data_IF_802167679868
#
_entry.id   IF_802167679868
#
_cell.length_a   1.000
_cell.length_b   1.000
_cell.length_c   1.000
_cell.angle_alpha   90.00
_cell.angle_beta   90.00
_cell.angle_gamma   90.00
#
_symmetry.space_group_name_H-M   'P 1'
#
loop_
_entity.id
_entity.type
_entity.pdbx_description
1 polymer ?
#
# COMPACT_ATOMS: atom_id res chain seq x y z
N UNK A 1 -16.08 -58.99 -6.31
CA UNK A 1 -15.01 -57.44 -6.27
C UNK A 1 -15.68 -56.26 -5.58
N UNK A 2 -15.64 -56.24 -4.21
CA UNK A 2 -16.12 -55.15 -3.18
C UNK A 2 -14.75 -53.88 -3.65
N UNK A 3 -15.26 -52.56 -4.75
CA UNK A 3 -14.85 -51.73 -4.31
C UNK A 3 -14.82 -51.08 -3.16
N UNK A 4 -13.76 -51.67 -2.58
CA UNK A 4 -13.75 -50.75 -1.10
C UNK A 4 -12.91 -49.86 -1.74
N UNK A 5 -13.22 -48.39 -2.19
CA UNK A 5 -12.31 -46.98 -1.92
C UNK A 5 -13.19 -46.58 -0.83
N UNK A 6 -11.59 -46.49 0.13
CA UNK A 6 -11.69 -45.32 1.10
C UNK A 6 -11.55 -43.94 0.53
N UNK A 7 -12.86 -43.33 0.31
CA UNK A 7 -12.94 -41.80 -0.43
C UNK A 7 -12.98 -41.47 1.35
N UNK A 8 -11.83 -41.02 0.89
CA UNK A 8 -10.83 -39.61 1.67
C UNK A 8 -12.24 -38.58 2.04
N UNK A 9 -13.36 -38.46 2.99
CA UNK A 9 -13.87 -37.42 2.91
C UNK A 9 -13.34 -36.34 3.67
N UNK A 10 -12.74 -35.49 2.27
CA UNK A 10 -12.10 -34.29 3.22
C UNK A 10 -13.22 -33.11 4.28
N UNK A 11 -12.17 -33.68 5.87
CA UNK A 11 -12.78 -32.82 6.83
C UNK A 11 -12.59 -31.68 6.83
N UNK A 12 -13.91 -30.77 6.65
CA UNK A 12 -13.99 -29.36 7.20
C UNK A 12 -14.28 -29.11 8.51
N UNK A 13 -13.22 -27.73 9.26
CA UNK A 13 -13.61 -27.41 10.31
C UNK A 13 -13.47 -25.75 9.89
N UNK A 14 -13.91 -25.01 11.27
CA UNK A 14 -14.54 -23.79 10.82
C UNK A 14 -14.08 -23.35 12.48
N UNK A 15 -13.01 -22.32 12.38
CA UNK A 15 -12.66 -21.69 13.95
C UNK A 15 -13.00 -20.42 13.31
N UNK A 16 -13.04 -18.86 14.79
CA UNK A 16 -13.40 -17.95 14.79
C UNK A 16 -11.74 -17.53 15.57
N UNK A 17 -11.32 -16.53 14.54
CA UNK A 17 -10.33 -16.06 15.27
C UNK A 17 -10.69 -14.27 15.91
N UNK A 18 -10.33 -14.24 17.12
CA UNK A 18 -10.64 -12.69 17.83
C UNK A 18 -9.90 -11.88 16.36
N UNK A 19 -10.86 -10.28 16.25
CA UNK A 19 -10.00 -9.09 15.52
C UNK A 19 -9.03 -8.74 16.27
N UNK A 20 -7.79 -8.51 15.22
CA UNK A 20 -6.53 -8.19 16.46
C UNK A 20 -6.81 -6.55 16.59
N UNK A 21 -6.53 -6.39 17.67
CA UNK A 21 -5.99 -5.02 18.27
C UNK A 21 -5.14 -4.31 17.66
N UNK A 22 -4.81 -3.17 17.77
CA UNK A 22 -3.63 -1.98 17.34
C UNK A 22 -3.49 -0.80 18.13
N UNK A 23 -2.28 -0.43 18.34
CA UNK A 23 -1.51 0.03 19.31
C UNK A 23 -1.68 1.77 18.79
N UNK A 24 -1.59 2.35 19.60
CA UNK A 24 -2.17 3.98 19.37
C UNK A 24 -1.23 4.87 20.63
N UNK A 25 -1.00 6.07 21.21
CA UNK A 25 -0.38 6.97 21.49
C UNK A 25 -0.29 6.46 23.35
N UNK A 26 0.49 6.13 24.11
CA UNK A 26 0.68 6.02 25.52
C UNK A 26 0.31 4.29 25.15
N UNK A 27 0.70 3.21 24.21
CA UNK A 27 0.34 2.09 24.28
C UNK A 27 -0.86 1.63 24.34
N UNK A 28 -2.08 2.63 23.90
CA UNK A 28 -3.74 2.82 24.13
C UNK A 28 -3.74 1.26 23.00
N UNK A 29 -4.87 0.61 23.25
CA UNK A 29 -5.28 -0.60 22.31
C UNK A 29 -6.65 -0.14 21.71
N UNK A 30 -7.07 -0.30 20.34
CA UNK A 30 -8.29 -0.99 19.69
C UNK A 30 -8.56 -1.42 18.98
N UNK A 31 -9.29 -1.87 18.29
CA UNK A 31 -9.87 -2.78 17.00
C UNK A 31 -9.95 -1.78 15.86
N UNK A 32 -10.44 -0.47 16.02
CA UNK A 32 -10.78 0.21 15.07
C UNK A 32 -10.04 1.65 15.33
N UNK A 33 -9.06 2.13 13.99
CA UNK A 33 -7.99 3.62 13.79
C UNK A 33 -8.76 4.29 14.21
N UNK A 34 -10.02 4.34 13.73
CA UNK A 34 -11.15 6.06 13.81
C UNK A 34 -11.21 6.27 14.85
N UNK A 35 -11.80 5.31 15.58
CA UNK A 35 -11.82 5.83 17.24
C UNK A 35 -10.55 5.39 18.15
N UNK A 36 -9.50 4.57 17.89
CA UNK A 36 -8.14 4.86 18.44
C UNK A 36 -7.35 6.16 18.45
N UNK A 37 -7.35 7.04 17.25
CA UNK A 37 -6.81 8.05 16.96
C UNK A 37 -8.26 8.96 17.40
N UNK A 38 -8.95 9.04 17.56
CA UNK A 38 -10.17 10.13 18.28
C UNK A 38 -10.28 9.98 19.58
N UNK A 39 -9.52 8.97 20.19
CA UNK A 39 -9.78 8.93 21.65
C UNK A 39 -8.31 8.96 22.37
N UNK A 40 -7.60 8.00 21.58
CA UNK A 40 -6.26 8.10 21.95
C UNK A 40 -4.82 9.06 21.61
N UNK A 41 -5.23 9.23 20.23
CA UNK A 41 -4.28 9.94 19.44
C UNK A 41 -3.44 8.73 18.66
N UNK A 42 -2.62 9.38 17.66
CA UNK A 42 -1.77 8.82 16.92
C UNK A 42 -0.82 7.84 17.45
N UNK A 43 -0.24 6.66 16.96
CA UNK A 43 1.17 6.03 17.99
C UNK A 43 2.10 6.89 17.92
N UNK A 44 2.53 7.75 16.92
CA UNK A 44 3.73 8.36 16.88
C UNK A 44 3.64 9.44 17.96
N UNK A 45 2.47 10.07 18.49
CA UNK A 45 2.45 10.95 19.52
C UNK A 45 3.17 10.69 20.70
N UNK A 46 3.23 9.65 20.98
CA UNK A 46 4.22 9.17 21.94
C UNK A 46 4.47 8.04 22.28
N UNK A 47 5.93 7.92 22.38
CA UNK A 47 6.80 8.83 22.06
C UNK A 47 6.47 9.84 21.33
N UNK A 48 7.33 10.61 21.11
CA UNK A 48 7.43 12.06 20.40
C UNK A 48 8.30 11.78 18.87
N UNK A 49 9.16 11.27 19.26
CA UNK A 49 10.22 10.72 18.09
C UNK A 49 10.13 10.38 16.84
N UNK A 50 8.97 10.41 16.31
CA UNK A 50 7.96 10.17 14.93
C UNK A 50 7.03 11.53 15.04
N UNK A 51 6.71 12.21 15.95
CA UNK A 51 5.03 12.75 15.70
C UNK A 51 5.53 14.04 14.38
N UNK A 52 4.81 14.50 13.56
CA UNK A 52 4.93 15.66 12.76
C UNK A 52 4.13 16.79 13.35
N UNK A 53 4.40 17.67 14.31
CA UNK A 53 3.94 18.31 15.16
C UNK A 53 3.20 19.45 14.16
N UNK A 54 3.74 19.55 13.18
CA UNK A 54 3.67 20.39 12.30
C UNK A 54 3.76 20.23 10.83
N UNK A 55 3.17 20.32 9.45
CA UNK A 55 3.28 19.74 8.41
C UNK A 55 3.28 20.93 7.29
N UNK A 56 4.41 21.37 6.75
CA UNK A 56 4.65 22.67 6.10
C UNK A 56 3.76 22.10 4.57
N UNK A 57 2.64 22.75 3.93
CA UNK A 57 2.00 21.87 3.11
C UNK A 57 2.23 23.14 2.00
N UNK A 58 2.73 22.56 0.42
CA UNK A 58 2.67 23.34 -0.79
C UNK A 58 1.53 22.51 -1.85
N UNK A 59 1.26 23.61 -2.97
CA UNK A 59 0.20 23.20 -3.29
C UNK A 59 0.75 23.36 -4.92
N UNK A 60 0.54 22.96 -6.08
CA UNK A 60 0.76 23.04 -7.42
C UNK A 60 -0.79 22.73 -8.51
N UNK A 61 -1.09 23.91 -8.86
CA UNK A 61 -2.71 23.89 -9.07
C UNK A 61 -2.60 25.24 -10.06
N UNK A 62 -3.97 25.29 -10.88
CA UNK A 62 -4.25 26.84 -10.87
C UNK A 62 -4.70 27.66 -9.65
N UNK A 63 -4.59 28.38 -9.90
CA UNK A 63 -5.31 29.90 -8.56
C UNK A 63 -6.76 29.80 -8.19
N UNK A 64 -7.75 29.01 -9.24
CA UNK A 64 -9.16 28.40 -8.24
C UNK A 64 -8.91 27.12 -7.60
N UNK A 65 -7.89 26.38 -8.14
CA UNK A 65 -8.21 24.90 -8.05
C UNK A 65 -7.33 24.99 -6.19
N UNK A 66 -6.22 25.51 -6.19
CA UNK A 66 -5.31 25.87 -4.62
C UNK A 66 -6.55 26.18 -4.43
N UNK A 67 -6.85 27.85 -4.52
CA UNK A 67 -7.72 28.14 -3.67
C UNK A 67 -9.12 27.31 -2.76
N UNK A 68 -9.76 26.57 -3.91
CA UNK A 68 -10.93 25.76 -3.18
C UNK A 68 -10.14 24.15 -2.38
N UNK A 69 -8.92 23.60 -2.88
CA UNK A 69 -8.04 22.72 -1.99
C UNK A 69 -7.73 23.40 -0.63
N UNK A 70 -6.95 23.92 -0.33
CA UNK A 70 -6.65 25.32 0.72
C UNK A 70 -7.99 25.06 2.00
N UNK A 71 -8.79 25.92 1.21
CA UNK A 71 -10.07 26.13 1.77
C UNK A 71 -10.88 24.87 2.46
N UNK A 72 -10.97 23.91 1.52
CA UNK A 72 -11.24 22.60 2.21
C UNK A 72 -10.54 21.53 3.27
N UNK A 73 -8.92 21.88 2.86
CA UNK A 73 -8.35 21.35 3.85
C UNK A 73 -8.44 22.03 5.45
N UNK A 74 -8.19 23.46 5.39
CA UNK A 74 -8.35 24.59 6.73
C UNK A 74 -9.76 24.23 7.16
N UNK A 75 -10.82 23.93 6.73
CA UNK A 75 -12.09 23.43 7.18
C UNK A 75 -11.81 22.22 7.72
N UNK A 76 -11.47 21.14 7.35
CA UNK A 76 -11.86 20.05 7.38
C UNK A 76 -10.98 19.68 8.66
N UNK A 77 -9.53 20.26 9.04
CA UNK A 77 -8.73 20.24 9.60
C UNK A 77 -9.79 21.05 10.88
N UNK A 78 -10.50 21.49 10.99
CA UNK A 78 -11.16 21.80 12.14
C UNK A 78 -12.20 20.47 12.52
N UNK A 79 -12.19 19.04 12.04
CA UNK A 79 -12.98 18.34 12.47
C UNK A 79 -14.15 18.61 11.48
N UNK A 80 -14.78 17.46 11.37
CA UNK A 80 -15.88 16.96 10.24
C UNK A 80 -16.92 15.99 10.96
N UNK A 81 -18.03 16.33 11.37
CA UNK A 81 -19.09 15.82 11.58
C UNK A 81 -19.36 14.90 11.09
N UNK A 82 -20.04 13.40 11.74
CA UNK A 82 -20.25 11.88 10.67
C UNK A 82 -21.51 12.21 10.57
N UNK A 83 -21.98 10.91 10.75
CA UNK A 83 -23.41 10.57 10.61
C UNK A 83 -23.71 9.21 11.09
N UNK A 84 -24.64 8.62 11.00
CA UNK A 84 -24.65 7.18 12.25
C UNK A 84 -23.94 5.97 11.26
N UNK A 85 -23.35 5.97 9.75
CA UNK A 85 -22.69 4.98 9.32
C UNK A 85 -21.05 5.37 8.94
N UNK A 86 -20.96 7.10 9.79
CA UNK A 86 -19.60 7.41 9.17
C UNK A 86 -19.18 7.80 10.56
N UNK A 87 -18.19 7.40 11.22
CA UNK A 87 -18.04 8.29 12.80
C UNK A 87 -17.46 9.78 12.37
N UNK A 88 -17.10 10.62 13.21
CA UNK A 88 -16.87 11.98 13.43
C UNK A 88 -15.27 11.98 12.88
N UNK A 89 -14.38 12.67 12.44
CA UNK A 89 -13.44 12.88 11.85
C UNK A 89 -13.09 14.32 13.00
N UNK A 90 -12.05 14.00 13.90
CA UNK A 90 -11.97 14.85 15.25
C UNK A 90 -11.63 16.15 15.07
N UNK A 91 -10.26 16.08 13.59
CA UNK A 91 -9.63 16.94 13.37
C UNK A 91 -8.26 16.62 13.37
N UNK A 92 -7.06 17.68 12.44
CA UNK A 92 -5.78 17.34 12.52
C UNK A 92 -5.05 19.30 13.03
N UNK A 93 -5.06 19.40 14.35
CA UNK A 93 -4.89 20.23 14.99
C UNK A 93 -4.07 20.24 16.37
N UNK A 94 -2.98 21.11 16.81
CA UNK A 94 -2.25 20.36 18.25
C UNK A 94 -2.85 19.90 18.80
N UNK A 95 -4.31 20.01 19.25
CA UNK A 95 -5.16 19.82 20.75
C UNK A 95 -5.98 18.74 20.12
N UNK A 96 -6.37 18.59 18.88
CA UNK A 96 -7.59 17.43 18.75
C UNK A 96 -6.60 16.45 17.19
N UNK A 97 -7.40 15.05 17.40
CA UNK A 97 -7.08 14.55 16.38
C UNK A 97 -5.90 13.66 16.51
N UNK A 98 -5.44 14.35 15.32
CA UNK A 98 -3.76 13.95 14.86
C UNK A 98 -2.82 14.57 16.10
N UNK A 99 -3.17 15.82 16.94
CA UNK A 99 -2.04 16.65 17.12
C UNK A 99 -1.17 17.19 16.33
N UNK A 100 -1.08 17.26 15.18
CA UNK A 100 -0.37 18.02 14.12
C UNK A 100 -1.78 19.28 13.60
N UNK A 101 -0.64 20.21 13.12
CA UNK A 101 -1.05 21.55 12.62
C UNK A 101 -0.77 21.42 11.39
N UNK A 102 -1.43 22.22 10.12
CA UNK A 102 -1.47 22.24 8.82
C UNK A 102 -0.63 23.50 8.85
N UNK A 103 0.37 24.18 8.16
CA UNK A 103 0.71 25.37 7.93
C UNK A 103 1.02 25.05 6.16
N UNK A 104 0.59 27.05 6.19
CA UNK A 104 0.27 27.39 4.71
C UNK A 104 1.05 28.56 4.44
N UNK A 105 2.10 28.59 3.36
CA UNK A 105 2.36 30.02 3.00
C UNK A 105 2.39 29.71 1.41
N UNK A 106 2.28 31.29 1.04
CA UNK A 106 2.31 32.00 -0.36
C UNK A 106 3.72 31.44 -0.92
N UNK A 107 4.44 31.45 -0.45
CA UNK A 107 5.89 30.69 -0.63
C UNK A 107 6.13 28.99 -1.30
N UNK A 108 4.96 28.56 -1.26
CA UNK A 108 4.81 26.80 -1.13
C UNK A 108 3.46 27.17 -2.14
N UNK A 109 3.47 28.20 -2.98
CA UNK A 109 2.05 27.75 -4.02
C UNK A 109 3.14 28.10 -5.72
N UNK A 110 3.18 27.32 -6.01
CA UNK A 110 3.38 27.03 -7.31
C UNK A 110 1.82 26.81 -8.71
N UNK A 111 2.16 27.63 -9.33
CA UNK A 111 0.82 28.10 -9.66
C UNK A 111 1.07 27.99 -11.39
N UNK A 112 -0.34 27.24 -12.34
CA UNK A 112 -0.16 26.69 -13.19
C UNK A 112 -0.97 27.88 -14.04
N UNK A 113 -0.19 28.55 -15.05
CA UNK A 113 -0.89 30.19 -15.55
C UNK A 113 -1.45 29.56 -16.98
N UNK A 114 -2.80 30.13 -17.20
CA UNK A 114 -3.27 29.87 -18.66
C UNK A 114 -2.28 29.99 -19.47
N UNK A 115 -1.76 30.52 -19.87
CA UNK A 115 -0.72 29.93 -21.04
C UNK A 115 -0.17 28.66 -21.06
N UNK A 116 0.51 28.28 -19.89
CA UNK A 116 1.26 26.99 -19.25
C UNK A 116 0.12 26.02 -19.49
N UNK A 117 -1.64 25.79 -19.04
CA UNK A 117 -2.52 25.05 -19.70
C UNK A 117 -2.51 25.02 -20.68
N UNK A 118 -2.75 26.08 -21.57
CA UNK A 118 -3.44 25.99 -22.94
C UNK A 118 -2.15 25.45 -23.73
N UNK A 119 -1.05 25.97 -23.56
CA UNK A 119 0.05 25.51 -24.41
C UNK A 119 0.16 23.65 -24.52
N UNK A 120 0.35 22.86 -23.13
CA UNK A 120 0.02 21.70 -22.96
C UNK A 120 -1.66 21.14 -23.63
N UNK A 121 -2.71 21.67 -23.29
CA UNK A 121 -3.98 21.44 -23.80
C UNK A 121 -3.69 21.61 -25.55
N UNK A 122 -3.22 22.41 -26.06
CA UNK A 122 -2.84 22.81 -28.18
C UNK A 122 -2.69 21.33 -28.27
N UNK A 123 -1.29 20.76 -27.49
CA UNK A 123 -0.49 19.16 -28.33
C UNK A 123 -1.32 18.48 -28.52
N UNK A 124 -1.87 18.28 -29.86
CA UNK A 124 -2.37 17.02 -30.51
C UNK A 124 -2.14 16.00 -30.09
N UNK A 125 -0.78 15.36 -30.47
CA UNK A 125 -0.33 14.01 -29.77
C UNK A 125 -0.12 13.70 -28.59
N UNK A 126 -0.97 12.60 -27.74
CA UNK A 126 -1.47 12.03 -26.68
C UNK A 126 -0.24 12.01 -26.03
N UNK A 127 0.96 11.43 -26.48
CA UNK A 127 2.13 11.19 -26.10
C UNK A 127 2.87 12.40 -25.45
N UNK A 128 3.03 13.33 -26.20
CA UNK A 128 3.57 14.80 -26.33
C UNK A 128 2.80 15.75 -24.97
N UNK A 129 1.24 15.68 -25.14
CA UNK A 129 0.85 16.27 -24.32
C UNK A 129 1.02 15.51 -22.76
N UNK A 130 0.57 14.20 -23.01
CA UNK A 130 1.53 14.05 -21.52
C UNK A 130 2.72 14.06 -21.09
N UNK A 131 3.60 13.77 -21.49
CA UNK A 131 5.22 14.34 -21.53
C UNK A 131 5.32 15.60 -20.90
N UNK A 132 4.43 16.86 -22.09
CA UNK A 132 4.47 18.18 -21.58
C UNK A 132 3.59 18.37 -19.90
N UNK A 133 2.48 17.72 -19.79
CA UNK A 133 1.99 18.07 -18.13
C UNK A 133 3.31 17.13 -17.27
N UNK A 134 3.37 16.18 -17.46
CA UNK A 134 4.42 15.86 -17.00
C UNK A 134 5.57 16.41 -16.58
N UNK A 135 6.19 17.32 -17.25
CA UNK A 135 7.26 18.35 -16.98
C UNK A 135 6.99 19.54 -16.90
N UNK A 136 5.77 19.60 -17.17
CA UNK A 136 5.11 20.93 -16.52
C UNK A 136 5.30 20.95 -14.60
N UNK A 137 4.56 19.85 -14.21
CA UNK A 137 4.35 19.48 -12.95
C UNK A 137 5.45 19.48 -12.28
N UNK A 138 6.72 18.76 -13.05
CA UNK A 138 8.17 18.54 -12.81
C UNK A 138 8.82 20.03 -12.13
N UNK A 139 9.04 20.62 -13.25
CA UNK A 139 9.40 21.96 -13.05
C UNK A 139 8.72 22.84 -11.88
N UNK A 140 7.17 22.74 -11.74
CA UNK A 140 6.75 23.34 -10.51
C UNK A 140 7.28 22.98 -9.04
N UNK A 141 7.34 21.71 -9.25
CA UNK A 141 7.71 20.90 -7.78
C UNK A 141 9.74 21.29 -8.13
N UNK A 142 9.80 21.58 -8.54
CA UNK A 142 11.64 22.42 -8.89
C UNK A 142 11.44 23.50 -7.94
N UNK A 143 11.04 24.32 -8.37
CA UNK A 143 10.70 25.82 -8.01
C UNK A 143 10.52 25.31 -6.45
N UNK A 144 9.29 25.04 -5.78
CA UNK A 144 9.03 24.50 -4.57
C UNK A 144 10.26 23.74 -3.52
N UNK A 145 10.66 23.17 -4.19
CA UNK A 145 12.22 22.16 -3.65
C UNK A 145 13.29 23.04 -3.51
N UNK A 146 13.68 24.24 -4.42
CA UNK A 146 14.82 24.85 -3.62
C UNK A 146 14.78 26.02 -3.06
N UNK A 147 13.21 26.40 -1.96
CA UNK A 147 13.18 27.49 -1.31
C UNK A 147 13.73 27.03 -0.17
N UNK A 148 13.91 27.88 0.00
CA UNK A 148 15.15 27.81 1.74
C UNK A 148 14.08 27.30 3.01
N UNK A 149 12.85 27.10 2.86
CA UNK A 149 11.89 26.35 3.73
C UNK A 149 10.95 25.70 2.97
N UNK A 150 11.37 24.60 2.09
CA UNK A 150 10.32 23.77 1.20
C UNK A 150 9.34 23.53 2.32
N UNK A 151 8.24 22.86 1.40
CA UNK A 151 7.34 22.37 2.37
C UNK A 151 7.51 20.65 2.20
N UNK A 152 7.17 20.22 3.01
CA UNK A 152 7.21 19.04 3.47
C UNK A 152 6.29 18.23 3.17
N UNK A 153 5.06 18.76 2.53
CA UNK A 153 3.73 17.99 1.86
C UNK A 153 3.15 18.63 0.50
N UNK A 154 3.17 18.20 -0.95
CA UNK A 154 2.70 18.85 -2.03
C UNK A 154 1.25 18.22 -2.31
N UNK A 155 0.53 19.37 -2.16
CA UNK A 155 -0.93 18.57 -2.60
C UNK A 155 -0.89 19.32 -4.21
N UNK A 156 -1.42 18.12 -5.23
CA UNK A 156 -1.47 18.56 -6.68
C UNK A 156 -2.80 18.60 -6.76
N UNK A 157 -3.35 19.58 -7.41
CA UNK A 157 -5.01 20.01 -7.80
C UNK A 157 -5.15 20.32 -9.12
N UNK A 158 -5.63 19.59 -10.32
CA UNK A 158 -4.97 19.87 -11.36
C UNK A 158 -6.67 20.18 -11.67
N UNK A 159 -6.58 21.44 -12.88
CA UNK A 159 -8.08 21.78 -13.46
C UNK A 159 -8.64 20.73 -14.19
N UNK A 160 -10.15 20.65 -14.16
CA UNK A 160 -10.33 19.06 -14.80
C UNK A 160 -10.22 19.00 -16.30
N UNK A 161 -9.93 20.25 -16.90
CA UNK A 161 -9.44 19.99 -18.42
C UNK A 161 -8.59 19.47 -18.92
N UNK A 162 -7.41 19.32 -17.83
CA UNK A 162 -6.18 19.00 -17.78
C UNK A 162 -6.14 17.55 -17.59
N UNK A 163 -6.72 16.91 -16.26
CA UNK A 163 -7.19 15.83 -15.83
C UNK A 163 -7.80 14.57 -17.14
N UNK A 164 -9.07 15.05 -17.59
CA UNK A 164 -10.02 14.67 -18.38
C UNK A 164 -8.86 14.54 -20.12
N UNK A 165 -8.06 15.02 -20.16
CA UNK A 165 -7.35 15.20 -21.53
C UNK A 165 -5.83 14.39 -21.40
N UNK A 166 -5.28 14.27 -19.97
CA UNK A 166 -3.57 13.84 -19.68
C UNK A 166 -3.68 12.61 -18.33
N UNK A 167 -4.94 12.21 -18.41
CA UNK A 167 -4.90 11.29 -16.99
C UNK A 167 -4.45 10.19 -17.73
N UNK A 168 -4.48 9.73 -18.69
CA UNK A 168 -3.88 8.38 -19.43
C UNK A 168 -3.25 9.02 -20.69
N UNK A 169 -2.25 8.07 -21.26
CA UNK A 169 -1.62 8.22 -22.65
C UNK A 169 -1.28 6.46 -22.92
N UNK A 170 -1.96 6.39 -23.91
CA UNK A 170 -1.63 5.28 -24.59
C UNK A 170 -1.16 5.11 -25.84
N UNK A 171 -0.24 4.77 -26.76
CA UNK A 171 0.54 4.92 -27.41
C UNK A 171 1.68 3.84 -28.07
N UNK A 172 1.79 3.17 -29.53
CA UNK A 172 2.75 2.34 -29.63
C UNK A 172 3.99 3.12 -29.47
N UNK A 173 5.19 2.62 -29.18
CA UNK A 173 6.34 2.64 -29.24
C UNK A 173 7.36 1.79 -30.37
N UNK A 174 8.16 2.24 -30.93
CA UNK A 174 8.71 1.51 -32.20
C UNK A 174 10.02 0.69 -31.63
N UNK A 175 10.21 0.76 -30.63
CA UNK A 175 11.18 -0.31 -29.77
C UNK A 175 10.54 -0.82 -28.48
N UNK A 176 9.64 -0.41 -28.38
CA UNK A 176 8.89 -0.53 -27.12
C UNK A 176 7.85 -1.12 -26.66
N UNK A 177 7.06 -1.19 -27.79
CA UNK A 177 5.75 -1.92 -28.01
C UNK A 177 4.56 -1.00 -27.22
N UNK A 178 3.55 -1.62 -27.01
CA UNK A 178 2.28 -0.69 -26.33
C UNK A 178 2.12 -0.70 -25.00
N UNK A 179 2.51 0.78 -25.23
CA UNK A 179 2.78 2.11 -23.68
C UNK A 179 1.28 2.44 -23.35
N UNK A 180 1.54 1.99 -21.66
CA UNK A 180 0.33 2.62 -21.25
C UNK A 180 0.54 3.69 -19.98
N UNK A 181 0.92 4.61 -20.19
CA UNK A 181 1.11 5.72 -18.63
C UNK A 181 -0.15 6.13 -18.19
N UNK A 182 -0.27 6.59 -17.19
CA UNK A 182 -0.89 7.26 -16.12
C UNK A 182 -0.22 8.61 -15.06
N UNK A 183 -1.12 9.12 -15.43
CA UNK A 183 -0.39 10.93 -14.58
C UNK A 183 -0.20 10.76 -13.21
N UNK A 184 -0.50 10.15 -12.69
CA UNK A 184 -0.18 9.98 -11.03
C UNK A 184 0.84 9.06 -10.71
N UNK A 185 0.73 8.10 -11.77
CA UNK A 185 2.27 6.87 -11.61
C UNK A 185 3.76 7.77 -11.92
N UNK A 186 3.23 8.06 -13.45
CA UNK A 186 4.58 9.04 -14.24
C UNK A 186 5.08 10.34 -13.20
N UNK A 187 4.06 10.70 -12.39
CA UNK A 187 4.67 12.33 -11.39
C UNK A 187 4.48 12.11 -10.24
N UNK A 188 4.82 10.99 -9.70
CA UNK A 188 5.33 10.32 -8.89
C UNK A 188 6.34 9.70 -8.69
N UNK A 189 6.79 9.49 -10.20
CA UNK A 189 8.23 8.77 -10.26
C UNK A 189 9.17 9.47 -10.34
N UNK A 190 8.56 10.72 -11.35
CA UNK A 190 9.15 12.16 -11.44
C UNK A 190 9.66 12.31 -9.83
N UNK A 191 8.18 12.89 -8.71
CA UNK A 191 8.31 13.58 -7.57
C UNK A 191 9.16 13.29 -6.93
N UNK A 192 9.90 12.15 -6.88
CA UNK A 192 10.81 11.01 -6.08
C UNK A 192 12.23 11.53 -5.69
N UNK A 193 12.13 12.00 -7.16
CA UNK A 193 13.98 12.89 -7.03
C UNK A 193 14.47 14.35 -5.88
N UNK A 194 12.94 14.65 -5.58
CA UNK A 194 13.03 15.82 -4.93
C UNK A 194 12.55 15.39 -3.30
N UNK A 195 12.76 14.30 -3.05
CA UNK A 195 12.47 13.59 -1.69
C UNK A 195 11.54 14.17 -0.98
N UNK A 196 10.30 15.19 -1.61
CA UNK A 196 8.55 15.78 -1.34
C UNK A 196 8.10 14.64 -1.37
N UNK A 197 7.15 14.19 -0.20
CA UNK A 197 5.76 13.46 -0.60
C UNK A 197 4.20 14.29 -1.44
N UNK A 198 4.44 13.51 -2.35
CA UNK A 198 2.69 14.22 -2.66
C UNK A 198 1.52 13.88 -3.04
N UNK A 199 0.71 14.51 -2.77
CA UNK A 199 -0.68 14.05 -3.03
C UNK A 199 -1.74 14.31 -4.21
N UNK A 200 -1.62 13.59 -4.74
CA UNK A 200 -2.93 14.26 -6.24
C UNK A 200 -4.43 14.12 -5.83
N UNK A 201 -5.01 15.75 -5.34
CA UNK A 201 -6.60 15.63 -5.40
C UNK A 201 -7.14 15.91 -6.31
N UNK A 202 -8.24 15.19 -6.39
CA UNK A 202 -9.17 15.42 -7.25
C UNK A 202 -10.25 16.72 -7.16
N UNK A 203 -10.81 17.54 -8.03
CA UNK A 203 -11.13 18.55 -7.48
C UNK A 203 -12.89 18.55 -6.92
N UNK A 204 -13.45 17.18 -7.87
CA UNK A 204 -14.84 16.85 -7.49
C UNK A 204 -14.63 16.11 -6.07
N UNK A 205 -13.50 16.05 -5.14
CA UNK A 205 -13.48 15.03 -3.31
C UNK A 205 -13.84 16.50 -3.01
N UNK A 206 -13.29 17.64 -3.52
CA UNK A 206 -13.91 19.24 -2.60
C UNK A 206 -14.65 19.92 -2.78
N UNK A 207 -14.66 20.12 -4.00
CA UNK A 207 -16.01 20.88 -4.65
C UNK A 207 -17.07 20.21 -4.21
N UNK A 208 -17.65 19.86 -3.77
CA UNK A 208 -18.85 19.33 -2.98
C UNK A 208 -19.45 18.09 -4.56
N UNK A 209 -19.03 17.99 -5.21
CA UNK A 209 -19.48 16.66 -6.43
C UNK A 209 -19.25 15.07 -6.43
N UNK A 210 -18.60 15.03 -5.21
CA UNK A 210 -18.07 13.65 -4.48
C UNK A 210 -18.62 13.70 -3.48
N UNK A 211 -20.11 12.20 -3.73
CA UNK A 211 -21.28 11.83 -3.07
C UNK A 211 -20.54 11.34 -1.70
N UNK A 212 -19.67 10.67 -1.74
CA UNK A 212 -18.72 10.30 -0.13
C UNK A 212 -18.90 11.59 0.82
N UNK A 213 -19.52 10.67 2.10
CA UNK A 213 -20.06 11.85 3.03
C UNK A 213 -18.23 12.63 3.49
N UNK A 214 -18.38 14.11 3.49
CA UNK A 214 -17.27 14.51 4.23
C UNK A 214 -16.30 14.05 5.25
N UNK A 215 -16.93 13.48 6.32
CA UNK A 215 -15.77 12.74 7.29
C UNK A 215 -15.24 11.67 6.67
N UNK A 216 -15.67 10.64 6.04
CA UNK A 216 -14.75 9.75 4.91
C UNK A 216 -14.18 10.16 4.55
N UNK A 217 -14.27 11.43 3.85
CA UNK A 217 -13.00 12.47 2.59
C UNK A 217 -11.97 12.71 3.76
N UNK A 218 -12.32 13.46 4.87
CA UNK A 218 -11.15 14.02 6.03
C UNK A 218 -10.53 12.81 6.22
N UNK A 219 -11.51 11.77 7.27
CA UNK A 219 -10.68 10.49 7.67
C UNK A 219 -9.48 9.80 6.55
N UNK A 220 -9.60 9.53 5.29
CA UNK A 220 -8.66 9.34 4.40
C UNK A 220 -7.56 10.08 3.86
N UNK A 221 -8.25 11.16 3.60
CA UNK A 221 -6.85 12.37 3.45
C UNK A 221 -5.89 12.50 4.46
N UNK A 222 -6.14 12.66 5.44
CA UNK A 222 -5.45 13.41 6.41
C UNK A 222 -4.38 12.29 7.45
N UNK A 223 -5.19 10.57 6.87
CA UNK A 223 -4.99 9.81 7.97
C UNK A 223 -3.07 9.35 7.04
N UNK A 224 -3.69 9.39 5.19
CA UNK A 224 -2.39 9.54 4.77
C UNK A 224 -1.24 10.54 4.42
N UNK A 225 -2.23 11.74 4.66
CA UNK A 225 -1.02 13.14 5.18
C UNK A 225 -0.67 12.81 6.09
N UNK A 226 -1.14 12.44 7.30
CA UNK A 226 0.20 12.18 8.42
C UNK A 226 1.09 11.03 8.12
N UNK A 227 0.75 10.13 7.69
CA UNK A 227 1.66 9.08 7.43
C UNK A 227 2.78 9.51 6.69
N UNK A 228 2.86 10.10 5.54
CA UNK A 228 3.34 11.01 4.51
C UNK A 228 4.57 12.13 5.53
N UNK A 229 3.27 12.80 5.61
CA UNK A 229 4.81 13.31 6.80
C UNK A 229 5.13 13.25 7.77
N UNK A 230 5.65 11.41 7.92
CA UNK A 230 6.47 10.88 9.09
C UNK A 230 5.93 10.08 10.12
N UNK A 231 4.78 10.66 10.30
CA UNK A 231 4.06 9.78 11.09
C UNK A 231 3.69 8.44 11.51
N UNK A 232 3.45 7.73 12.12
CA UNK A 232 2.66 6.51 12.34
C UNK A 232 1.60 6.68 13.00
N UNK A 233 0.18 6.37 12.36
CA UNK A 233 -1.46 6.68 12.90
C UNK A 233 -1.36 5.74 13.51
N UNK A 234 -0.96 3.96 13.35
CA UNK A 234 -1.36 3.45 14.78
C UNK A 234 -0.29 2.08 14.61
N UNK A 235 0.18 1.17 15.41
CA UNK A 235 1.09 -0.07 14.93
C UNK A 235 0.10 -1.28 15.34
N UNK A 236 1.35 -2.56 14.37
CA UNK A 236 0.10 -3.85 14.66
C UNK A 236 1.01 -3.78 16.65
N UNK A 237 -0.35 -5.02 17.22
CA UNK A 237 -0.05 -5.89 18.10
C UNK A 237 -0.20 -7.41 17.82
N UNK A 238 0.77 -8.33 18.79
CA UNK A 238 0.40 -9.37 18.42
C UNK A 238 1.71 -10.48 17.77
N UNK A 239 2.32 -9.08 16.39
CA UNK A 239 3.70 -9.71 15.97
C UNK A 239 4.93 -10.24 16.51
N UNK A 240 5.53 -11.34 16.09
CA UNK A 240 6.28 -11.94 16.85
C UNK A 240 7.78 -11.13 17.04
N UNK A 241 8.48 -10.85 18.02
CA UNK A 241 9.84 -10.17 17.88
C UNK A 241 10.71 -10.69 17.20
N UNK A 242 11.32 -9.76 16.52
CA UNK A 242 12.70 -9.92 15.10
C UNK A 242 11.93 -10.85 14.42
N UNK A 243 10.81 -10.55 13.75
CA UNK A 243 10.30 -11.27 12.90
C UNK A 243 10.52 -10.33 11.47
N UNK A 244 11.21 -10.60 10.19
CA UNK A 244 10.91 -9.72 9.34
C UNK A 244 10.15 -10.39 8.19
N UNK A 245 9.03 -9.51 7.70
CA UNK A 245 7.60 -9.80 7.22
C UNK A 245 8.06 -9.59 5.54
N UNK A 246 8.12 -9.89 4.57
CA UNK A 246 8.18 -10.06 3.47
C UNK A 246 7.29 -10.25 2.41
N UNK A 247 7.01 -9.12 1.28
CA UNK A 247 6.10 -9.46 0.39
C UNK A 247 6.98 -9.96 -0.98
N UNK A 248 6.78 -10.21 -1.72
CA UNK A 248 7.28 -10.61 -3.44
C UNK A 248 6.38 -10.43 -4.17
N UNK A 249 6.53 -9.57 -5.28
CA UNK A 249 5.83 -8.96 -6.55
C UNK A 249 6.79 -9.18 -7.84
N UNK A 250 6.30 -9.09 -8.72
CA UNK A 250 6.86 -9.28 -10.11
C UNK A 250 6.04 -7.90 -10.80
N UNK A 251 7.07 -7.03 -11.47
CA UNK A 251 6.18 -6.24 -12.67
C UNK A 251 6.92 -6.33 -14.18
N UNK A 252 6.10 -5.64 -14.96
CA UNK A 252 6.79 -5.46 -16.37
C UNK A 252 8.00 -4.39 -16.07
N UNK A 253 8.52 -3.99 -16.84
CA UNK A 253 9.14 -2.55 -16.93
C UNK A 253 8.54 -1.70 -17.99
N UNK A 254 8.23 -0.42 -17.95
CA UNK A 254 7.82 0.08 -19.37
C UNK A 254 8.49 -0.32 -20.41
N UNK A 255 8.06 -1.00 -21.52
CA UNK A 255 8.18 -0.49 -22.58
C UNK A 255 9.22 -1.92 -22.91
N UNK A 256 9.75 -2.91 -21.97
CA UNK A 256 9.91 -4.20 -22.61
C UNK A 256 9.72 -4.69 -24.28
N UNK A 257 10.55 -4.54 -25.03
CA UNK A 257 10.57 -4.96 -26.09
C UNK A 257 10.17 -6.39 -26.22
N UNK A 258 10.56 -7.37 -25.41
CA UNK A 258 10.16 -8.89 -25.00
C UNK A 258 9.51 -8.62 -24.10
N UNK A 259 7.72 -8.96 -24.25
CA UNK A 259 6.78 -9.14 -23.31
C UNK A 259 7.36 -10.04 -22.07
N UNK A 260 8.14 -10.76 -22.28
CA UNK A 260 8.48 -11.70 -21.05
C UNK A 260 9.45 -10.97 -20.10
N UNK A 261 9.87 -9.83 -20.39
CA UNK A 261 11.22 -9.56 -18.85
C UNK A 261 10.11 -9.02 -17.78
N UNK A 262 10.75 -9.09 -16.42
CA UNK A 262 10.12 -8.76 -15.38
C UNK A 262 10.75 -8.36 -14.49
N UNK A 263 10.44 -7.21 -13.69
CA UNK A 263 11.01 -7.34 -12.23
C UNK A 263 10.84 -7.93 -11.18
N UNK A 264 11.58 -8.43 -9.75
CA UNK A 264 11.21 -8.11 -8.94
C UNK A 264 11.14 -7.49 -7.80
N UNK A 265 10.18 -7.11 -7.12
CA UNK A 265 9.89 -6.30 -6.53
C UNK A 265 9.32 -6.94 -4.86
N UNK A 266 10.83 -6.15 -3.87
CA UNK A 266 10.07 -6.94 -2.61
C UNK A 266 10.00 -5.88 -1.65
N UNK A 267 9.29 -6.07 -0.87
CA UNK A 267 9.02 -5.03 0.38
C UNK A 267 9.00 -5.58 1.79
N UNK A 268 10.34 -5.16 2.87
CA UNK A 268 9.89 -5.82 3.73
C UNK A 268 9.53 -4.93 5.19
N UNK A 269 8.61 -5.70 6.32
CA UNK A 269 8.18 -5.33 7.50
C UNK A 269 8.70 -5.64 8.32
N UNK A 270 9.39 -4.81 9.82
CA UNK A 270 9.28 -5.61 10.93
C UNK A 270 8.08 -5.35 11.75
N UNK A 271 8.35 -6.25 12.94
CA UNK A 271 7.04 -6.34 13.92
C UNK A 271 6.65 -4.77 14.72
N UNK A 272 7.25 -4.07 14.44
CA UNK A 272 6.90 -2.81 14.81
C UNK A 272 6.08 -1.75 13.31
N UNK A 273 6.30 -2.37 12.53
CA UNK A 273 5.49 -2.02 10.83
C UNK A 273 6.11 -1.10 10.53
N UNK A 274 7.38 -0.94 10.58
CA UNK A 274 8.30 -0.17 9.82
C UNK A 274 8.93 -0.78 8.58
N UNK A 275 9.00 -0.09 7.36
CA UNK A 275 9.01 -0.51 6.02
C UNK A 275 9.88 -0.06 4.92
N UNK A 276 10.47 -1.22 4.76
CA UNK A 276 11.70 -0.58 3.23
C UNK A 276 11.45 -1.42 1.86
N UNK A 277 11.08 -0.89 1.30
CA UNK A 277 11.29 -1.15 -0.31
C UNK A 277 12.15 -1.28 -1.29
N UNK A 278 12.55 -2.47 -2.11
CA UNK A 278 14.09 -2.72 -2.65
C UNK A 278 13.40 -3.28 -3.80
N UNK A 279 14.03 -3.01 -4.97
CA UNK A 279 14.12 -3.11 -6.52
C UNK A 279 15.06 -4.77 -6.39
N UNK A 280 14.64 -5.75 -6.87
CA UNK A 280 15.55 -6.84 -7.29
C UNK A 280 15.35 -6.69 -8.70
N UNK A 281 16.57 -7.90 -9.22
CA UNK A 281 16.93 -8.26 -10.37
C UNK A 281 15.99 -8.18 -11.63
N UNK A 282 16.25 -7.86 -12.61
CA UNK A 282 15.33 -8.37 -13.83
C UNK A 282 15.33 -9.79 -14.43
N UNK A 283 14.92 -10.05 -14.66
CA UNK A 283 14.43 -11.66 -15.33
C UNK A 283 13.89 -11.74 -16.26
N UNK A 284 13.44 -12.90 -17.46
CA UNK A 284 12.72 -12.52 -18.52
C UNK A 284 12.29 -14.39 -18.07
N UNK A 285 10.96 -14.03 -18.40
CA UNK A 285 9.70 -14.73 -17.85
C UNK A 285 8.92 -15.28 -19.08
N UNK A 286 8.46 -16.23 -19.65
CA UNK A 286 7.89 -16.70 -20.96
C UNK A 286 6.74 -17.21 -20.63
N UNK A 287 5.66 -16.58 -20.47
CA UNK A 287 4.18 -17.30 -19.76
C UNK A 287 3.71 -18.42 -20.53
N UNK A 288 4.07 -18.48 -21.74
CA UNK A 288 3.48 -19.53 -22.96
C UNK A 288 4.42 -20.68 -22.53
N UNK A 289 5.84 -20.43 -22.55
CA UNK A 289 6.73 -21.36 -22.68
C UNK A 289 6.46 -22.04 -21.30
N UNK A 290 6.06 -21.49 -20.26
CA UNK A 290 6.77 -21.85 -18.33
C UNK A 290 4.85 -22.37 -18.76
N UNK A 291 3.85 -22.16 -19.69
CA UNK A 291 1.94 -22.50 -19.31
C UNK A 291 1.84 -21.63 -17.92
N UNK A 292 2.27 -20.45 -17.35
CA UNK A 292 1.61 -19.94 -16.26
C UNK A 292 1.88 -18.16 -16.31
N UNK A 293 1.05 -17.40 -15.92
CA UNK A 293 1.27 -16.44 -16.17
C UNK A 293 1.72 -15.27 -14.86
N UNK A 294 1.54 -16.27 -14.20
CA UNK A 294 2.84 -16.43 -13.10
C UNK A 294 4.39 -16.02 -12.47
N UNK A 295 5.42 -15.45 -12.62
CA UNK A 295 6.23 -15.08 -12.88
C UNK A 295 7.41 -16.05 -11.36
N UNK A 296 7.89 -16.82 -11.79
CA UNK A 296 8.63 -17.54 -11.05
C UNK A 296 9.85 -17.30 -11.36
N UNK A 297 11.38 -17.04 -9.52
CA UNK A 297 12.15 -17.01 -10.09
C UNK A 297 13.10 -18.15 -9.91
N UNK A 298 14.53 -18.11 -10.68
CA UNK A 298 15.42 -18.99 -10.41
C UNK A 298 15.65 -19.89 -9.06
N UNK A 299 16.51 -20.61 -8.74
CA UNK A 299 17.21 -20.75 -7.45
C UNK A 299 18.24 -19.36 -7.06
N UNK A 300 18.81 -19.20 -7.88
CA UNK A 300 19.94 -17.94 -7.79
C UNK A 300 19.41 -16.62 -7.33
N UNK A 301 18.15 -16.48 -8.51
CA UNK A 301 17.69 -14.99 -8.02
C UNK A 301 16.90 -15.08 -6.73
N UNK A 302 16.46 -16.18 -6.75
CA UNK A 302 15.06 -16.19 -5.44
C UNK A 302 16.28 -16.12 -4.01
N UNK A 303 17.80 -16.50 -3.91
CA UNK A 303 18.67 -16.36 -3.58
C UNK A 303 19.51 -15.18 -3.27
N UNK A 304 19.88 -13.99 -4.42
CA UNK A 304 20.06 -13.18 -4.56
C UNK A 304 18.76 -12.36 -3.72
N UNK A 305 17.57 -12.56 -4.23
CA UNK A 305 17.02 -11.45 -3.36
C UNK A 305 16.40 -11.22 -2.21
N UNK A 306 16.73 -12.47 -1.27
CA UNK A 306 16.72 -12.93 0.37
C UNK A 306 17.92 -12.12 0.81
N UNK A 307 18.91 -12.52 -0.36
CA UNK A 307 19.92 -11.50 0.30
C UNK A 307 19.88 -10.39 0.73
N UNK A 308 19.68 -9.89 -0.15
CA UNK A 308 19.23 -8.33 -0.59
C UNK A 308 18.47 -7.56 0.56
N UNK A 309 17.49 -8.51 1.16
CA UNK A 309 16.31 -8.09 1.92
C UNK A 309 17.19 -8.17 3.52
N UNK A 310 18.02 -9.25 3.43
CA UNK A 310 18.70 -9.50 4.83
C UNK A 310 20.10 -8.38 5.08
N UNK A 311 20.45 -8.25 4.09
CA UNK A 311 21.63 -6.99 3.88
C UNK A 311 20.82 -5.74 4.63
N UNK A 312 19.91 -5.37 3.82
CA UNK A 312 19.05 -4.35 4.09
C UNK A 312 18.59 -4.36 5.65
N UNK A 313 18.43 -5.18 6.41
CA UNK A 313 17.12 -5.32 7.27
C UNK A 313 18.78 -5.40 8.58
N UNK A 314 19.92 -5.52 8.25
CA UNK A 314 20.95 -5.98 8.89
C UNK A 314 21.26 -3.97 9.05
N UNK A 315 21.80 -3.83 7.83
CA UNK A 315 22.06 -1.92 7.89
C UNK A 315 21.15 -1.17 8.69
N UNK A 316 19.80 -1.41 8.49
CA UNK A 316 18.97 -0.59 9.27
C UNK A 316 18.43 -0.49 10.63
N UNK A 317 18.73 -2.18 11.14
CA UNK A 317 18.59 -2.54 12.80
C UNK A 317 19.37 -2.94 13.20
N UNK A 318 20.50 -2.96 12.50
CA UNK A 318 21.84 -3.06 13.11
C UNK A 318 21.99 -4.76 13.69
N UNK A 319 21.07 -5.65 13.11
CA UNK A 319 20.98 -7.07 13.40
C UNK A 319 20.36 -7.75 12.68
N UNK A 320 20.35 -9.15 12.38
CA UNK A 320 19.81 -9.82 11.89
C UNK A 320 18.34 -10.44 12.22
N UNK A 321 17.17 -10.77 11.19
CA UNK A 321 15.94 -11.35 11.69
C UNK A 321 15.97 -12.24 12.91
N UNK A 322 15.25 -12.94 13.45
CA UNK A 322 15.23 -14.38 14.32
C UNK A 322 14.56 -14.94 13.42
N UNK A 323 13.61 -14.49 12.60
CA UNK A 323 12.17 -15.07 11.78
C UNK A 323 12.08 -14.47 10.39
N UNK A 324 11.79 -15.10 9.73
CA UNK A 324 11.63 -14.16 8.18
C UNK A 324 10.12 -14.77 7.50
N UNK A 325 9.27 -14.44 6.99
CA UNK A 325 8.20 -14.77 6.85
C UNK A 325 7.94 -13.99 5.36
N UNK A 326 7.63 -14.78 4.38
CA UNK A 326 7.49 -14.43 3.06
C UNK A 326 6.22 -14.71 2.35
N UNK A 327 5.92 -13.97 2.01
CA UNK A 327 4.67 -13.65 1.06
C UNK A 327 4.41 -13.58 -0.17
N UNK A 328 3.64 -14.21 -1.14
CA UNK A 328 3.82 -14.18 -2.54
C UNK A 328 2.17 -14.22 -2.67
N UNK A 329 1.73 -14.37 -4.38
CA UNK A 329 0.42 -14.65 -4.64
C UNK A 329 0.54 -15.67 -5.24
N UNK A 330 1.45 -16.55 -5.78
CA UNK A 330 1.52 -17.43 -6.33
C UNK A 330 2.01 -18.77 -5.83
N UNK A 331 1.65 -20.06 -5.90
CA UNK A 331 2.70 -20.90 -5.34
C UNK A 331 4.22 -20.80 -4.98
N UNK A 332 4.97 -21.95 -4.47
CA UNK A 332 6.17 -21.89 -4.76
C UNK A 332 7.11 -22.74 -5.61
N UNK A 333 7.85 -22.52 -6.42
CA UNK A 333 8.34 -23.54 -7.36
C UNK A 333 9.40 -23.79 -6.83
N UNK A 334 9.87 -25.40 -7.10
CA UNK A 334 10.84 -26.23 -6.23
C UNK A 334 12.64 -25.27 -6.21
N UNK A 335 12.21 -24.42 -6.96
CA UNK A 335 13.74 -23.75 -7.50
C UNK A 335 13.68 -22.90 -6.79
N UNK A 336 13.06 -21.93 -6.80
CA UNK A 336 12.36 -20.75 -5.91
C UNK A 336 12.20 -20.86 -4.00
N UNK A 337 12.27 -22.09 -3.65
CA UNK A 337 12.04 -22.84 -2.45
C UNK A 337 13.48 -22.59 -2.35
N UNK A 338 14.01 -23.90 -3.03
CA UNK A 338 15.85 -23.87 -2.87
C UNK A 338 16.26 -22.62 -2.35
N UNK A 339 16.20 -21.54 -3.09
CA UNK A 339 17.17 -20.71 -3.38
C UNK A 339 16.84 -19.40 -2.31
N UNK A 340 15.61 -19.52 -2.12
CA UNK A 340 14.81 -18.40 -0.31
C UNK A 340 15.53 -19.47 0.53
N UNK A 341 15.63 -20.62 0.90
CA UNK A 341 16.33 -22.00 2.01
C UNK A 341 17.45 -21.44 2.03
N UNK A 342 18.31 -21.21 0.70
CA UNK A 342 19.65 -21.85 0.81
C UNK A 342 20.06 -20.21 1.46
N UNK A 343 19.26 -19.15 0.96
CA UNK A 343 20.21 -17.86 1.69
C UNK A 343 19.08 -17.37 2.78
N UNK A 344 18.62 -18.19 3.33
CA UNK A 344 18.08 -17.63 5.00
C UNK A 344 19.21 -18.70 5.90
N UNK A 345 19.20 -19.49 5.38
CA UNK A 345 20.37 -20.29 6.16
C UNK A 345 21.33 -20.04 6.04
N UNK A 346 22.23 -19.40 4.63
CA UNK A 346 23.52 -18.91 4.84
C UNK A 346 23.73 -17.67 5.80
N UNK A 347 22.89 -17.19 6.03
CA UNK A 347 22.63 -15.65 6.83
C UNK A 347 22.14 -16.12 8.39
N UNK A 348 21.95 -17.17 8.67
CA UNK A 348 21.70 -17.62 10.16
C UNK A 348 20.65 -17.90 10.43
N UNK A 349 19.42 -17.26 9.53
CA UNK A 349 17.90 -17.23 9.99
C UNK A 349 16.98 -18.74 10.57
N UNK A 350 17.33 -18.74 11.54
CA UNK A 350 16.67 -20.35 11.92
C UNK A 350 15.49 -20.12 12.17
N UNK A 351 14.28 -19.54 11.28
CA UNK A 351 13.07 -19.38 11.29
C UNK A 351 12.39 -18.91 10.52
N UNK A 352 11.55 -19.84 9.94
CA UNK A 352 11.12 -19.12 8.41
C UNK A 352 9.91 -19.80 7.73
N UNK A 353 9.02 -18.58 7.29
CA UNK A 353 7.60 -19.40 6.54
C UNK A 353 7.37 -18.95 4.99
N UNK A 354 7.23 -19.76 4.24
CA UNK A 354 6.93 -19.09 3.07
C UNK A 354 5.83 -19.40 2.68
N UNK A 355 4.84 -18.34 2.61
CA UNK A 355 3.43 -18.39 2.49
C UNK A 355 2.80 -17.56 1.19
N UNK A 356 1.59 -18.52 0.55
CA UNK A 356 1.33 -18.29 -0.63
C UNK A 356 -0.27 -18.24 -0.20
N UNK A 357 -0.59 -16.25 -0.68
CA UNK A 357 -2.11 -16.15 -0.60
C UNK A 357 -2.37 -15.75 -1.70
N UNK A 358 -3.57 -16.54 -1.80
CA UNK A 358 -4.58 -16.26 -3.58
C UNK A 358 -6.08 -15.84 -2.56
N UNK A 359 -6.44 -14.30 -3.33
CA UNK A 359 -7.76 -14.11 -3.13
C UNK A 359 -8.86 -14.31 -4.17
N UNK A 360 -8.93 -15.01 -5.15
CA UNK A 360 -10.12 -15.64 -6.11
C UNK A 360 -10.17 -16.86 -5.95
N UNK A 361 -10.81 -17.24 -4.86
CA UNK A 361 -11.63 -18.50 -4.69
C UNK A 361 -12.95 -18.68 -5.02
N UNK A 362 -13.06 -20.00 -5.33
CA UNK A 362 -14.50 -20.50 -5.67
C UNK A 362 -15.37 -20.81 -4.29
N UNK A 363 -14.59 -21.07 -3.30
CA UNK A 363 -14.91 -21.70 -2.29
C UNK A 363 -15.38 -20.53 -1.36
N UNK A 364 -16.64 -20.48 -0.52
CA UNK A 364 -17.35 -19.60 0.15
C UNK A 364 -18.31 -19.91 1.56
N UNK A 365 -17.89 -19.68 2.57
CA UNK A 365 -18.94 -19.88 3.77
C UNK A 365 -20.21 -18.92 3.37
N UNK A 366 -21.25 -20.26 3.92
CA UNK A 366 -22.76 -18.89 3.54
C UNK A 366 -22.67 -19.35 5.08
N UNK A 367 -23.90 -18.56 5.56
CA UNK A 367 -24.24 -17.87 7.38
C UNK A 367 -25.77 -17.96 7.23
N UNK A 368 -26.06 -18.29 7.92
CA UNK A 368 -27.54 -18.74 8.08
C UNK A 368 -28.64 -16.97 8.80
N UNK A 369 -27.39 -16.01 9.21
CA UNK A 369 -27.86 -15.15 9.07
C UNK A 369 -27.98 -14.36 8.03
N UNK A 370 -28.54 -12.81 8.28
CA UNK A 370 -28.09 -11.95 7.28
C UNK A 370 -27.05 -10.75 7.21
N UNK A 371 -26.05 -11.20 7.59
CA UNK A 371 -24.66 -10.95 7.61
C UNK A 371 -23.32 -11.71 6.63
N UNK A 372 -22.91 -11.25 6.46
CA UNK A 372 -21.37 -12.00 5.59
C UNK A 372 -21.07 -12.69 6.98
N UNK A 373 -19.82 -13.71 6.43
CA UNK A 373 -19.11 -14.20 7.33
C UNK A 373 -18.16 -13.03 8.35
N UNK A 374 -18.25 -13.63 9.69
CA UNK A 374 -17.25 -12.31 9.91
C UNK A 374 -15.69 -12.68 9.80
N UNK A 375 -15.10 -11.26 9.58
CA UNK A 375 -13.99 -11.26 9.64
C UNK A 375 -13.34 -11.98 10.95
N UNK A 376 -11.57 -12.41 10.52
CA UNK A 376 -11.39 -13.71 11.39
C UNK A 376 -12.09 -14.60 11.30
N UNK A 377 -13.06 -15.38 10.55
CA UNK A 377 -13.28 -16.81 10.32
C UNK A 377 -11.79 -17.22 9.76
N UNK A 378 -11.64 -18.38 10.06
CA UNK A 378 -11.00 -19.23 9.44
C UNK A 378 -11.92 -20.93 9.12
N UNK A 379 -11.48 -21.18 7.67
CA UNK A 379 -12.46 -22.53 7.73
C UNK A 379 -10.88 -23.39 6.84
N UNK A 380 -11.37 -25.12 7.11
CA UNK A 380 -10.39 -25.67 6.49
C UNK A 380 -11.23 -26.88 5.41
N UNK A 381 -10.85 -26.71 4.05
CA UNK A 381 -11.37 -28.16 3.24
C UNK A 381 -9.95 -29.13 3.20
N UNK A 382 -9.98 -30.23 3.61
CA UNK A 382 -9.06 -31.00 4.71
C UNK A 382 -7.56 -29.83 4.51
N UNK A 383 -6.43 -30.18 4.22
CA UNK A 383 -5.53 -29.65 4.71
C UNK A 383 -5.32 -27.63 3.87
N UNK A 384 -6.43 -27.90 3.35
CA UNK A 384 -6.20 -26.34 2.64
C UNK A 384 -6.76 -25.08 3.51
N UNK A 385 -6.30 -24.07 4.23
CA UNK A 385 -6.88 -22.86 4.86
C UNK A 385 -7.25 -21.81 4.19
N UNK A 386 -8.70 -21.23 4.77
CA UNK A 386 -9.35 -20.43 4.44
C UNK A 386 -9.47 -19.26 5.35
N UNK A 387 -8.97 -18.03 5.05
CA UNK A 387 -9.59 -16.86 6.03
C UNK A 387 -10.19 -15.69 5.76
N UNK A 388 -11.02 -15.48 6.33
CA UNK A 388 -12.26 -14.49 6.42
C UNK A 388 -10.87 -12.83 6.95
N UNK A 389 -10.32 -12.80 5.54
CA UNK A 389 -9.60 -11.68 6.54
C UNK A 389 -10.51 -9.95 5.42
N UNK A 390 -11.95 -10.06 5.10
CA UNK A 390 -13.14 -9.05 4.70
C UNK A 390 -14.24 -9.93 5.64
N UNK A 391 -15.47 -9.06 5.91
CA UNK A 391 -16.29 -9.74 6.74
C UNK A 391 -17.34 -8.71 7.55
N UNK A 392 -17.98 -9.39 8.22
CA UNK A 392 -18.39 -8.44 9.43
C UNK A 392 -17.71 -8.40 10.23
N UNK A 393 -17.42 -7.31 10.95
CA UNK A 393 -16.56 -7.02 12.16
C UNK A 393 -17.13 -7.03 13.19
N UNK A 394 -17.27 -7.74 13.92
CA UNK A 394 -18.34 -8.16 15.36
C UNK A 394 -18.15 -7.09 16.32
N UNK A 395 -17.14 -6.82 16.83
CA UNK A 395 -16.78 -5.38 17.64
C UNK A 395 -17.11 -4.07 17.38
N UNK A 396 -17.38 -4.17 15.60
CA UNK A 396 -17.84 -2.93 15.28
C UNK A 396 -19.10 -2.59 14.74
N UNK A 397 -19.95 -3.84 14.95
CA UNK A 397 -21.38 -4.32 14.52
C UNK A 397 -21.22 -3.62 13.33
N UNK A 398 -20.20 -3.69 12.13
CA UNK A 398 -20.82 -3.02 10.81
C UNK A 398 -19.79 -3.88 9.97
N UNK A 399 -19.94 -3.49 8.58
CA UNK A 399 -19.41 -4.54 7.39
C UNK A 399 -19.48 -3.30 6.48
N UNK A 400 -17.43 -3.24 5.93
CA UNK A 400 -16.97 -2.03 5.17
C UNK A 400 -16.78 -2.82 4.00
N UNK A 401 -17.71 -3.92 3.29
CA UNK A 401 -17.46 -4.49 2.16
C UNK A 401 -18.56 -3.84 1.20
N UNK A 402 -17.93 -4.08 0.01
CA UNK A 402 -19.39 -3.31 -1.12
C UNK A 402 -19.96 -5.07 -1.65
N UNK A 403 -19.01 -5.75 -1.62
CA UNK A 403 -19.77 -7.33 -2.31
C UNK A 403 -19.61 -7.98 -0.97
N UNK A 404 -20.32 -9.39 -1.49
CA UNK A 404 -20.21 -10.54 -0.43
C UNK A 404 -18.86 -10.79 -0.42
N UNK A 405 -18.17 -11.06 0.49
CA UNK A 405 -16.84 -11.30 1.03
C UNK A 405 -16.26 -12.87 0.24
N UNK A 406 -15.16 -12.58 -0.01
CA UNK A 406 -14.19 -13.70 -0.09
C UNK A 406 -12.88 -14.06 0.51
N UNK A 407 -12.99 -15.30 0.85
CA UNK A 407 -11.84 -15.59 2.10
C UNK A 407 -10.12 -15.63 0.95
N UNK A 408 -9.25 -15.45 1.42
CA UNK A 408 -8.10 -15.66 1.07
C UNK A 408 -7.33 -16.64 1.86
N UNK A 409 -7.04 -17.36 0.31
CA UNK A 409 -6.75 -19.13 0.65
C UNK A 409 -5.38 -19.17 0.89
N UNK A 410 -4.77 -20.02 2.14
CA UNK A 410 -3.06 -19.90 1.68
C UNK A 410 -3.57 -21.02 0.80
N UNK A 411 -2.66 -21.01 -0.30
CA UNK A 411 -2.40 -21.87 -1.23
C UNK A 411 -1.10 -22.77 -1.06
N UNK A 412 0.17 -21.92 -0.24
CA UNK A 412 1.21 -22.70 0.08
C UNK A 412 1.90 -22.58 1.02
N UNK A 413 2.22 -23.14 2.15
CA UNK A 413 2.81 -23.31 2.82
C UNK A 413 4.31 -23.92 3.30
N UNK A 414 5.96 -23.55 3.22
CA UNK A 414 6.60 -24.26 3.20
C UNK A 414 7.11 -23.78 5.10
N UNK A 415 7.52 -24.44 5.51
CA UNK A 415 7.72 -23.92 7.44
C UNK A 415 7.28 -25.21 8.05
N UNK A 416 7.99 -25.05 9.62
CA UNK A 416 7.10 -25.85 10.01
C UNK A 416 7.35 -25.70 11.61
N UNK A 417 7.72 -24.41 12.02
CA UNK A 417 8.75 -24.15 12.99
C UNK A 417 7.48 -22.65 13.94
N UNK A 418 6.44 -22.35 12.84
CA UNK A 418 5.25 -21.72 13.51
C UNK A 418 4.05 -22.35 13.32
N UNK A 419 3.10 -22.19 14.46
CA UNK A 419 1.80 -22.55 14.51
C UNK A 419 0.82 -22.13 13.34
N UNK A 420 0.53 -22.83 13.20
CA UNK A 420 -0.84 -22.48 11.91
C UNK A 420 -1.63 -21.18 12.03
N UNK A 421 -2.25 -21.34 12.80
CA UNK A 421 -2.73 -20.06 14.15
C UNK A 421 -2.37 -18.82 13.95
N UNK A 422 -0.90 -18.70 14.52
CA UNK A 422 0.14 -17.63 14.77
C UNK A 422 0.04 -16.84 13.02
N UNK A 423 0.65 -17.76 12.11
CA UNK A 423 0.32 -17.01 10.65
C UNK A 423 -0.69 -16.44 10.50
N UNK A 424 -1.98 -17.13 11.02
CA UNK A 424 -3.25 -16.74 10.14
C UNK A 424 -3.72 -14.92 11.38
N UNK A 425 -2.86 -14.97 12.52
CA UNK A 425 -3.02 -14.13 13.09
C UNK A 425 -2.54 -12.86 13.07
N UNK A 426 -1.17 -13.17 12.16
CA UNK A 426 -0.13 -12.45 11.45
C UNK A 426 -0.41 -11.83 10.42
N UNK A 427 -1.55 -12.48 9.50
CA UNK A 427 -2.11 -11.98 8.11
C UNK A 427 -3.09 -11.06 8.59
N UNK A 428 -4.06 -11.41 9.66
CA UNK A 428 -4.98 -10.56 9.81
C UNK A 428 -4.77 -9.51 10.38
N UNK A 429 -3.29 -9.04 11.54
CA UNK A 429 -2.99 -7.89 11.65
C UNK A 429 -2.44 -7.12 10.62
N UNK A 430 -1.63 -7.76 9.55
CA UNK A 430 -1.02 -7.13 8.27
C UNK A 430 -1.74 -6.21 7.81
N UNK A 431 -3.08 -6.96 7.74
CA UNK A 431 -4.20 -6.43 7.09
C UNK A 431 -4.70 -5.28 7.34
N UNK A 432 -4.37 -4.69 8.51
CA UNK A 432 -4.70 -3.29 9.28
C UNK A 432 -3.83 -2.70 8.70
N UNK A 433 -2.28 -2.65 8.70
CA UNK A 433 -1.43 -1.89 8.73
C UNK A 433 -1.17 -0.68 7.32
N UNK A 434 -2.40 -0.90 6.69
CA UNK A 434 -2.84 0.00 5.54
C UNK A 434 -2.57 1.48 6.27
N UNK A 435 -1.21 2.42 6.19
CA UNK A 435 -1.26 3.71 6.58
C UNK A 435 -2.31 4.74 5.68
N UNK A 436 -2.23 4.97 4.15
CA UNK A 436 -2.60 5.32 3.24
C UNK A 436 -4.28 5.61 3.15
N UNK A 437 -4.99 4.63 4.28
CA UNK A 437 -6.59 4.93 4.64
C UNK A 437 -7.03 5.05 5.87
N UNK A 438 -8.18 5.33 6.10
CA UNK A 438 -8.71 5.14 7.84
C UNK A 438 -9.58 3.82 7.77
N UNK A 439 -9.72 3.27 6.83
CA UNK A 439 -10.34 1.96 6.33
C UNK A 439 -10.17 0.88 7.40
N UNK A 440 -10.50 0.34 8.22
CA UNK A 440 -9.94 -0.92 8.81
C UNK A 440 -9.81 -2.18 8.06
N UNK A 441 -9.09 -2.74 8.31
CA UNK A 441 -8.18 -3.94 7.33
C UNK A 441 -8.58 -4.01 5.72
N UNK A 442 -8.22 -4.91 4.89
CA UNK A 442 -8.56 -5.42 3.48
C UNK A 442 -8.61 -7.06 2.69
N UNK A 443 -8.48 -6.86 1.72
CA UNK A 443 -8.64 -8.57 1.64
C UNK A 443 -7.25 -9.46 1.55
N UNK A 444 -6.05 -8.13 1.30
CA UNK A 444 -4.64 -8.76 1.31
C UNK A 444 -4.09 -7.99 2.58
N UNK A 445 -3.12 -8.73 3.14
CA UNK A 445 -2.30 -7.89 4.15
C UNK A 445 -1.13 -7.11 3.25
N UNK A 446 -0.47 -6.07 4.50
CA UNK A 446 -0.01 -5.09 3.71
C UNK A 446 1.15 -5.72 2.84
N UNK A 447 2.06 -6.60 3.31
CA UNK A 447 3.12 -7.41 2.30
C UNK A 447 2.48 -6.75 0.60
N UNK A 448 1.73 -7.90 0.44
CA UNK A 448 1.06 -7.52 -0.58
C UNK A 448 0.13 -6.62 -1.45
N UNK A 449 -0.64 -5.97 -0.77
CA UNK A 449 -1.12 -5.12 -1.40
C UNK A 449 -0.53 -3.93 -1.67
N UNK A 450 0.78 -3.57 -1.30
CA UNK A 450 1.61 -2.37 -1.52
C UNK A 450 2.69 -3.16 -2.65
N UNK A 451 2.61 -4.13 -2.75
CA UNK A 451 3.68 -4.53 -3.96
C UNK A 451 2.94 -4.29 -5.01
N UNK A 452 1.98 -4.53 -5.04
CA UNK A 452 0.81 -3.95 -6.46
C UNK A 452 1.35 -2.60 -6.85
N UNK A 453 0.67 -1.51 -5.46
CA UNK A 453 0.88 -0.26 -6.18
C UNK A 453 2.00 0.38 -6.01
N UNK A 454 3.03 -0.52 -5.60
CA UNK A 454 4.79 0.17 -5.94
C UNK A 454 5.23 -0.38 -6.93
N UNK A 455 4.84 -1.51 -7.70
CA UNK A 455 5.17 -1.81 -9.13
C UNK A 455 4.53 -1.18 -9.97
N UNK A 456 3.45 -0.60 -10.33
CA UNK A 456 2.98 0.44 -10.74
C UNK A 456 3.49 1.93 -11.01
N UNK A 457 4.64 2.21 -9.84
CA UNK A 457 5.36 3.27 -10.10
C UNK A 457 6.25 3.28 -10.31
N UNK A 458 6.84 1.50 -9.62
CA UNK A 458 8.44 1.60 -10.20
C UNK A 458 8.56 1.13 -11.85
N UNK A 459 7.24 1.47 -12.35
CA UNK A 459 7.54 0.66 -13.70
C UNK A 459 7.94 2.25 -14.74
N UNK A 460 8.02 3.22 -14.01
CA UNK A 460 7.66 4.76 -14.41
C UNK A 460 9.37 5.16 -13.88
N UNK A 461 9.63 4.32 -13.05
CA UNK A 461 11.07 5.05 -12.95
C UNK A 461 12.35 4.50 -13.69
N UNK A 462 13.07 5.27 -14.32
CA UNK A 462 14.15 5.14 -15.23
C UNK A 462 14.83 3.56 -14.23
N UNK A 463 15.50 2.80 -14.94
CA UNK A 463 16.40 1.86 -14.21
C UNK A 463 17.49 2.56 -14.03
N UNK A 464 18.31 3.36 -14.23
CA UNK A 464 19.57 3.75 -13.89
C UNK A 464 19.23 5.08 -12.57
N UNK A 465 18.06 4.85 -12.35
CA UNK A 465 17.51 5.34 -11.00
C UNK A 465 17.62 4.47 -9.73
N UNK A 466 18.04 4.52 -8.62
CA UNK A 466 17.57 3.85 -8.07
C UNK A 466 16.55 4.54 -7.06
N UNK A 467 15.47 3.48 -6.99
CA UNK A 467 14.22 4.06 -6.31
C UNK A 467 14.38 4.50 -4.88
N UNK A 468 13.90 5.63 -4.02
CA UNK A 468 13.74 5.49 -2.37
C UNK A 468 12.92 4.31 -1.92
N UNK A 469 13.32 3.99 -0.83
CA UNK A 469 12.88 3.16 0.08
C UNK A 469 11.21 2.96 0.89
N UNK A 470 11.60 4.14 1.33
CA UNK A 470 10.25 4.63 2.13
C UNK A 470 8.94 5.02 1.47
N UNK A 471 8.12 4.00 1.99
CA UNK A 471 6.54 3.93 1.06
C UNK A 471 5.54 5.08 0.68
N UNK A 472 6.32 6.17 1.65
CA UNK A 472 5.15 7.44 1.97
C UNK A 472 5.85 8.30 0.10
N UNK A 473 6.86 7.62 -0.75
CA UNK A 473 6.81 8.43 -2.14
C UNK A 473 5.98 7.51 -2.93
N UNK A 474 5.70 6.93 -2.48
CA UNK A 474 4.93 5.83 -3.84
C UNK A 474 2.80 6.32 -3.76
N UNK A 475 2.47 6.29 -2.19
CA UNK A 475 1.29 6.44 -2.22
C UNK A 475 0.63 7.66 -2.24
#
# INVERSE_FOLDING_TARGET
MSFDRNIDIPKISCQYLEEPLICFANGQQHIDPKFGISQFGPKSYSPIKRHPSQVRVGFIGSAETIEVAKQWMEKSAQGVLGDQKHPDFPGFKKEQGFFSELVFDNDWISQLNRLEIENVLKIKQSRNRFEAVVQLLESKLNLLSRKDQPPEYIVVVLPDQLIKKCRVANYQDSDLGEIHRDLRRAFKSVAMKYRIPTQLLDLETVDGRDKDHLSKKAWNFFTGLYFKAGGLPWGPIGLVPGTCYVGVSFYRPLGSANSTMQTSLVQAFDEHGNNLILRGHDFTWDSNKEGTNSPHLTEEQAAKLVELVLNRYLEEMGQMPRRVVIHKTSRYWSAEKSGFEQALRAKFVHQYDLVALTSQNTVRLLIANQYPPLRGTRFTVGEIDYLYTTGFIAGLNQFHGMHVPSPLQIADHVGYDTPRETLLKEILILTKMNWNSSRLGGLLPITIRFSRLVGDIMREIPVDREPLTNFKFYT
#
